data_IF_096797762807
#
_entry.id   IF_096797762807
#
_cell.length_a   1.000
_cell.length_b   1.000
_cell.length_c   1.000
_cell.angle_alpha   90.00
_cell.angle_beta   90.00
_cell.angle_gamma   90.00
#
_symmetry.space_group_name_H-M   'P 1'
#
loop_
_entity.id
_entity.type
_entity.pdbx_description
1 polymer ?
#
# COMPACT_ATOMS: atom_id res chain seq x y z
N UNK A 1 23.37 -14.67 -18.13
CA UNK A 1 23.10 -14.39 -17.12
C UNK A 1 23.69 -13.85 -16.32
N UNK A 2 25.12 -14.28 -15.43
CA UNK A 2 25.96 -14.72 -14.45
C UNK A 2 26.29 -13.00 -13.72
N UNK A 3 26.23 -12.06 -14.33
CA UNK A 3 26.43 -10.61 -13.37
C UNK A 3 24.99 -10.70 -12.72
N UNK A 4 23.42 -10.34 -13.24
CA UNK A 4 22.60 -10.73 -12.61
C UNK A 4 22.46 -11.91 -11.13
N UNK A 5 22.71 -12.55 -10.96
CA UNK A 5 22.67 -14.16 -10.74
C UNK A 5 23.57 -13.47 -9.64
N UNK A 6 24.57 -12.61 -9.50
CA UNK A 6 25.61 -12.54 -8.64
C UNK A 6 24.92 -11.52 -7.90
N UNK A 7 24.43 -10.40 -8.22
CA UNK A 7 23.69 -9.37 -7.78
C UNK A 7 22.89 -9.49 -7.13
N UNK A 8 21.74 -10.27 -7.50
CA UNK A 8 20.82 -10.82 -6.60
C UNK A 8 21.13 -11.55 -4.95
N UNK A 9 21.84 -12.41 -5.15
CA UNK A 9 22.53 -13.19 -4.35
C UNK A 9 23.15 -11.77 -3.42
N UNK A 10 23.80 -10.99 -3.62
CA UNK A 10 24.29 -9.72 -2.64
C UNK A 10 23.41 -8.87 -2.33
N UNK A 11 22.66 -8.81 -2.96
CA UNK A 11 21.46 -7.16 -2.34
C UNK A 11 20.11 -8.39 -1.95
N UNK A 12 19.87 -9.26 -2.33
CA UNK A 12 18.18 -9.95 -1.92
C UNK A 12 18.48 -9.92 -0.51
N UNK A 13 19.42 -10.03 0.48
CA UNK A 13 19.84 -10.22 1.96
C UNK A 13 19.26 -8.75 2.48
N UNK A 14 19.41 -7.59 1.90
CA UNK A 14 19.74 -6.34 2.19
C UNK A 14 18.35 -5.79 1.71
N UNK A 15 17.00 -6.38 0.94
CA UNK A 15 15.95 -5.95 0.70
C UNK A 15 15.55 -5.61 -0.66
N UNK A 16 16.94 -6.23 -1.46
CA UNK A 16 16.28 -5.82 -2.84
C UNK A 16 15.85 -6.85 -3.49
N UNK A 17 14.33 -6.66 -4.11
CA UNK A 17 13.56 -7.80 -5.09
C UNK A 17 14.29 -7.51 -6.48
N UNK A 18 14.67 -8.70 -7.07
CA UNK A 18 15.02 -8.17 -8.48
C UNK A 18 13.74 -9.35 -9.43
N UNK A 19 13.40 -8.58 -10.37
CA UNK A 19 12.18 -9.25 -11.62
C UNK A 19 13.01 -9.11 -12.85
N UNK A 20 12.78 -9.94 -13.78
CA UNK A 20 13.19 -10.13 -15.04
C UNK A 20 12.43 -10.43 -15.76
N UNK A 21 12.11 -9.13 -16.60
CA UNK A 21 10.89 -9.28 -17.75
C UNK A 21 11.46 -9.44 -19.16
N UNK A 22 10.75 -10.62 -19.23
CA UNK A 22 11.03 -11.11 -20.90
C UNK A 22 10.42 -10.17 -22.10
N UNK A 23 10.77 -9.53 -22.84
CA UNK A 23 10.24 -8.91 -23.66
C UNK A 23 10.53 -9.43 -25.32
N UNK A 24 11.27 -10.14 -25.10
CA UNK A 24 11.82 -10.86 -26.78
C UNK A 24 10.71 -11.74 -27.03
N UNK A 25 9.72 -12.01 -26.59
CA UNK A 25 8.52 -12.89 -27.25
C UNK A 25 8.90 -14.53 -27.20
N UNK A 26 9.58 -14.86 -26.36
CA UNK A 26 10.80 -16.22 -26.30
C UNK A 26 9.37 -17.15 -26.21
N UNK A 27 9.30 -18.75 -26.49
CA UNK A 27 8.76 -19.57 -26.27
C UNK A 27 8.89 -20.05 -24.38
N UNK A 28 8.29 -20.01 -23.30
CA UNK A 28 7.71 -20.40 -22.31
C UNK A 28 8.91 -21.10 -22.21
N UNK A 29 9.28 -22.41 -23.07
CA UNK A 29 9.71 -23.54 -22.54
C UNK A 29 11.64 -22.87 -23.02
N UNK A 30 11.94 -21.64 -23.50
CA UNK A 30 13.19 -21.37 -23.94
C UNK A 30 13.45 -20.71 -23.13
N UNK A 31 12.96 -19.97 -22.01
CA UNK A 31 12.66 -19.16 -20.77
C UNK A 31 13.28 -20.01 -19.66
N UNK A 32 12.34 -21.16 -19.63
CA UNK A 32 12.80 -22.27 -18.29
C UNK A 32 13.97 -22.55 -19.01
N UNK A 33 14.48 -22.90 -20.02
CA UNK A 33 15.92 -23.62 -20.07
C UNK A 33 16.69 -22.34 -19.69
N UNK A 34 16.62 -21.14 -19.93
CA UNK A 34 17.79 -19.71 -19.67
C UNK A 34 17.32 -20.03 -18.39
N UNK A 35 16.05 -19.91 -17.47
CA UNK A 35 16.60 -19.62 -16.18
C UNK A 35 17.36 -20.83 -15.30
N UNK A 36 17.08 -22.21 -16.06
CA UNK A 36 17.74 -23.42 -15.51
C UNK A 36 19.10 -23.41 -15.60
N UNK A 37 19.90 -23.08 -17.13
CA UNK A 37 20.87 -22.62 -18.14
C UNK A 37 21.78 -21.51 -16.72
N UNK A 38 21.36 -20.99 -16.15
CA UNK A 38 21.55 -19.61 -15.49
C UNK A 38 21.60 -19.66 -14.38
N UNK A 39 20.76 -20.80 -13.75
CA UNK A 39 20.67 -21.09 -11.99
C UNK A 39 20.04 -19.59 -11.51
N UNK A 40 19.11 -19.05 -12.25
CA UNK A 40 17.85 -17.89 -11.61
C UNK A 40 17.35 -18.11 -10.71
N UNK A 41 17.23 -17.44 -9.49
CA UNK A 41 16.53 -17.43 -8.45
C UNK A 41 15.49 -16.34 -8.33
N UNK A 42 15.51 -15.57 -9.12
CA UNK A 42 14.90 -14.31 -8.87
C UNK A 42 13.64 -14.45 -10.12
N UNK A 43 12.18 -13.88 -9.66
CA UNK A 43 10.88 -13.68 -10.38
C UNK A 43 11.31 -13.70 -11.62
N UNK A 44 10.73 -14.09 -12.90
CA UNK A 44 10.83 -13.69 -14.00
C UNK A 44 9.15 -13.90 -14.87
N UNK A 45 9.37 -12.50 -15.46
CA UNK A 45 7.50 -12.48 -15.68
C UNK A 45 7.53 -12.69 -17.39
N UNK A 46 6.60 -12.87 -18.11
CA UNK A 46 6.40 -12.74 -19.49
C UNK A 46 5.79 -11.31 -20.36
N UNK A 47 6.67 -10.32 -20.06
CA UNK A 47 6.50 -8.84 -20.41
C UNK A 47 6.45 -7.93 -19.40
N UNK A 48 6.54 -6.87 -19.69
CA UNK A 48 6.00 -5.87 -18.63
C UNK A 48 5.57 -4.50 -18.96
N UNK A 49 4.38 -4.05 -18.17
CA UNK A 49 3.86 -3.10 -18.83
C UNK A 49 4.34 -1.67 -17.53
N UNK A 50 5.20 -0.59 -18.18
CA UNK A 50 5.96 0.06 -16.79
C UNK A 50 6.31 1.20 -18.19
N UNK A 51 7.23 2.12 -17.11
CA UNK A 51 7.76 3.29 -18.30
C UNK A 51 8.28 2.91 -19.19
N UNK A 52 8.06 3.97 -20.02
CA UNK A 52 8.99 3.17 -21.69
C UNK A 52 10.41 3.20 -21.25
N UNK A 53 10.77 1.83 -21.34
CA UNK A 53 11.69 1.85 -21.16
C UNK A 53 12.62 1.97 -22.77
N UNK A 54 13.02 2.95 -23.20
CA UNK A 54 13.60 3.28 -24.40
C UNK A 54 14.26 2.97 -24.82
N UNK A 55 15.02 2.28 -25.56
CA UNK A 55 16.53 2.30 -26.18
C UNK A 55 16.77 0.69 -25.84
N UNK A 56 16.66 -0.65 -26.59
CA UNK A 56 17.20 -1.67 -26.83
C UNK A 56 17.10 -2.53 -25.95
N UNK A 57 17.58 -4.18 -26.13
CA UNK A 57 17.48 -4.73 -24.66
C UNK A 57 19.17 -5.11 -24.91
N UNK A 58 20.10 -5.35 -23.65
CA UNK A 58 19.24 -5.51 -21.96
C UNK A 58 19.38 -3.75 -21.87
N UNK A 59 17.93 -3.92 -20.74
CA UNK A 59 17.09 -2.70 -20.01
C UNK A 59 16.89 -2.99 -18.80
N UNK A 60 17.30 -2.06 -17.73
CA UNK A 60 16.88 -2.10 -16.37
C UNK A 60 16.34 -1.29 -15.52
N UNK A 61 15.62 -1.33 -14.73
CA UNK A 61 14.92 0.17 -14.16
C UNK A 61 14.98 -0.47 -12.47
N UNK A 62 15.15 0.44 -11.98
CA UNK A 62 15.41 0.53 -10.52
C UNK A 62 14.70 1.41 -9.57
N UNK A 63 13.67 0.99 -9.02
CA UNK A 63 12.46 1.77 -7.85
C UNK A 63 12.78 1.93 -6.71
N UNK A 64 12.94 2.47 -5.57
CA UNK A 64 13.28 3.05 -4.45
C UNK A 64 11.99 2.50 -3.59
N UNK A 65 12.70 2.81 -2.18
CA UNK A 65 11.76 1.77 -1.40
C UNK A 65 10.71 2.90 -1.50
N UNK A 66 10.16 3.96 -1.41
CA UNK A 66 8.78 4.78 -1.79
C UNK A 66 8.17 4.25 -3.37
N UNK A 67 8.99 3.76 -4.02
CA UNK A 67 8.30 3.39 -5.39
C UNK A 67 8.39 4.10 -6.64
N UNK A 68 9.39 5.43 -6.35
CA UNK A 68 9.85 5.71 -7.50
C UNK A 68 11.16 5.50 -7.95
N UNK A 69 10.84 5.54 -9.49
CA UNK A 69 11.77 5.10 -10.21
C UNK A 69 13.27 6.06 -10.37
N UNK A 70 14.47 5.90 -9.84
CA UNK A 70 15.50 5.92 -9.21
C UNK A 70 16.38 5.60 -10.31
N UNK A 71 16.83 4.83 -11.27
CA UNK A 71 17.40 4.60 -12.23
C UNK A 71 16.49 4.06 -13.73
N UNK A 72 17.06 4.07 -14.40
CA UNK A 72 16.31 3.44 -16.21
C UNK A 72 17.74 3.68 -17.41
N UNK A 73 18.27 2.47 -17.67
CA UNK A 73 19.23 2.21 -19.03
C UNK A 73 19.47 0.78 -19.00
N UNK A 74 20.65 1.03 -19.23
CA UNK A 74 21.48 -0.48 -19.34
C UNK A 74 21.99 -0.72 -17.88
N UNK A 75 21.71 -1.94 -17.61
CA UNK A 75 22.55 -2.76 -16.97
C UNK A 75 23.97 -2.72 -16.51
N UNK A 76 24.60 -2.96 -17.51
CA UNK A 76 25.98 -2.97 -17.54
C UNK A 76 26.59 -1.52 -17.18
N UNK A 77 25.94 0.02 -16.78
CA UNK A 77 26.68 1.25 -16.68
C UNK A 77 26.57 0.85 -15.24
N UNK A 78 28.02 1.45 -14.85
CA UNK A 78 28.29 2.08 -13.49
C UNK A 78 27.46 2.97 -12.16
N UNK A 79 26.32 3.63 -13.12
CA UNK A 79 25.29 4.41 -12.38
C UNK A 79 24.15 3.27 -11.95
N UNK A 80 24.33 2.39 -12.53
CA UNK A 80 23.20 1.24 -12.26
C UNK A 80 23.30 0.89 -10.81
N UNK A 81 24.67 0.25 -10.76
CA UNK A 81 24.80 -0.25 -9.24
C UNK A 81 24.66 0.97 -8.09
N UNK A 82 25.35 2.54 -8.81
CA UNK A 82 25.16 3.30 -7.87
C UNK A 82 24.00 3.47 -7.34
N UNK A 83 22.80 3.29 -7.85
CA UNK A 83 21.53 3.64 -7.82
C UNK A 83 20.97 2.47 -7.28
N UNK A 84 21.22 1.47 -7.34
CA UNK A 84 20.94 0.06 -5.93
C UNK A 84 21.49 -0.09 -4.61
N UNK A 85 22.75 1.27 -4.79
CA UNK A 85 23.48 1.50 -3.70
C UNK A 85 22.91 2.26 -2.71
N UNK A 86 22.99 3.01 -3.56
CA UNK A 86 21.23 4.51 -2.74
C UNK A 86 20.46 4.17 -2.74
N UNK A 87 19.60 3.24 -3.21
CA UNK A 87 17.76 2.87 -2.67
C UNK A 87 18.14 2.11 -1.65
N UNK A 88 19.26 1.26 -1.62
CA UNK A 88 19.25 -0.03 -0.40
C UNK A 88 19.88 1.20 1.06
N UNK A 89 20.03 1.92 0.79
CA UNK A 89 20.28 2.72 2.19
C UNK A 89 19.14 3.23 3.11
N UNK A 90 18.13 3.27 2.14
CA UNK A 90 17.16 3.93 2.52
C UNK A 90 15.82 2.84 2.92
N UNK A 91 16.27 1.58 2.86
CA UNK A 91 15.58 0.29 3.48
C UNK A 91 16.23 -0.02 4.83
N UNK A 92 15.12 0.01 5.83
CA UNK A 92 14.69 0.07 7.25
C UNK A 92 14.72 -1.07 7.60
N UNK A 93 15.77 -1.26 8.73
CA UNK A 93 16.25 -3.04 9.16
C UNK A 93 15.02 -3.67 9.46
N UNK A 94 13.60 -3.20 9.73
CA UNK A 94 12.31 -4.20 9.77
C UNK A 94 11.63 -4.27 8.12
N UNK A 95 12.09 -3.89 7.23
CA UNK A 95 11.49 -4.37 5.73
C UNK A 95 12.75 -5.52 5.45
N UNK A 96 13.77 -6.16 5.99
CA UNK A 96 14.88 -6.83 5.95
C UNK A 96 14.70 -8.56 6.09
N UNK A 97 12.90 -8.80 6.39
CA UNK A 97 12.68 -10.33 6.87
C UNK A 97 11.90 -10.45 5.53
N UNK A 98 12.71 -11.32 4.75
CA UNK A 98 12.59 -13.00 3.84
C UNK A 98 11.95 -13.77 4.56
N UNK A 99 11.16 -13.51 6.03
CA UNK A 99 11.11 -14.52 6.60
C UNK A 99 9.33 -14.41 5.73
N UNK A 100 9.06 -15.75 5.58
CA UNK A 100 7.73 -16.38 4.65
C UNK A 100 6.54 -15.82 6.05
N UNK A 101 7.29 -15.33 6.60
CA UNK A 101 5.83 -15.13 8.17
C UNK A 101 5.73 -14.06 8.86
N UNK A 102 5.83 -12.89 8.02
CA UNK A 102 5.61 -11.61 8.18
C UNK A 102 5.20 -10.63 7.16
N UNK A 103 4.77 -11.46 6.38
CA UNK A 103 3.68 -10.98 5.08
C UNK A 103 2.51 -11.90 5.09
N UNK A 104 1.85 -11.04 6.37
CA UNK A 104 0.25 -11.11 6.37
C UNK A 104 -0.46 -10.71 5.13
N UNK A 105 0.40 -10.34 3.71
CA UNK A 105 -0.59 -9.56 2.96
C UNK A 105 0.30 -9.91 1.60
N UNK A 106 -0.06 -10.82 0.36
CA UNK A 106 0.32 -10.70 -0.70
C UNK A 106 0.59 -9.23 -1.25
N UNK A 107 2.17 -9.02 -2.11
CA UNK A 107 1.96 -7.80 -2.66
C UNK A 107 1.21 -7.54 -3.82
N UNK A 108 0.10 -8.43 -4.16
CA UNK A 108 -1.57 -8.14 -4.69
C UNK A 108 -2.17 -8.55 -3.87
N UNK A 109 -2.53 -8.59 -2.41
CA UNK A 109 -3.26 -8.47 -1.90
C UNK A 109 -3.65 -7.21 -1.74
N UNK A 110 -5.31 -6.67 -2.35
CA UNK A 110 -5.96 -5.22 -2.19
C UNK A 110 -5.55 -4.55 -0.48
N UNK A 111 -4.92 -3.55 -0.40
CA UNK A 111 -4.69 -3.01 1.05
C UNK A 111 -5.72 -3.13 1.69
N UNK A 112 -5.33 -3.89 2.88
CA UNK A 112 -6.79 -3.81 3.80
C UNK A 112 -7.04 -2.44 4.56
N UNK A 113 -8.15 -1.83 3.69
CA UNK A 113 -9.45 -0.81 4.48
C UNK A 113 -9.50 -1.43 5.33
N UNK A 114 -9.43 -0.19 6.81
CA UNK A 114 -10.30 -0.34 8.15
C UNK A 114 -12.07 -0.10 7.46
N UNK A 115 -12.14 1.22 6.57
CA UNK A 115 -13.40 0.90 5.64
C UNK A 115 -13.14 0.54 4.40
N UNK A 116 -14.13 -0.49 3.67
CA UNK A 116 -14.09 -0.53 2.28
C UNK A 116 -14.41 0.83 1.28
N UNK A 117 -14.18 1.26 0.37
CA UNK A 117 -14.25 2.48 -0.61
C UNK A 117 -16.15 3.04 -0.25
N UNK A 118 -16.06 3.94 0.43
CA UNK A 118 -17.69 4.51 0.40
C UNK A 118 -17.93 6.32 0.41
N UNK A 119 -18.86 6.48 0.10
CA UNK A 119 -19.38 7.60 0.16
C UNK A 119 -19.19 8.27 1.46
N UNK A 120 -18.48 9.00 2.10
CA UNK A 120 -18.78 9.97 3.20
C UNK A 120 -19.14 11.50 2.78
N UNK A 121 -19.99 11.86 3.79
CA UNK A 121 -20.66 12.77 3.97
C UNK A 121 -19.98 14.06 4.99
N UNK A 122 -19.19 15.07 4.54
CA UNK A 122 -18.92 16.34 5.18
C UNK A 122 -19.17 16.77 5.43
N UNK A 123 -20.12 17.96 7.02
CA UNK A 123 -20.40 18.57 7.77
C UNK A 123 -21.03 19.92 6.47
N UNK A 124 -20.34 20.14 5.67
CA UNK A 124 -20.74 20.61 4.55
C UNK A 124 -21.78 19.96 3.51
N UNK A 125 -22.20 18.85 3.67
CA UNK A 125 -22.91 18.20 2.67
C UNK A 125 -22.48 17.93 1.92
N UNK A 126 -20.93 18.06 1.69
CA UNK A 126 -19.82 17.55 0.01
C UNK A 126 -19.78 16.00 0.54
N UNK A 127 -20.32 15.55 -0.51
CA UNK A 127 -19.99 14.17 -0.78
C UNK A 127 -19.01 13.53 -0.96
N UNK A 128 -17.99 13.06 -0.42
CA UNK A 128 -16.35 12.09 -0.71
C UNK A 128 -16.27 10.44 -1.03
N UNK A 129 -15.83 10.41 -1.70
CA UNK A 129 -15.58 8.14 -2.13
C UNK A 129 -14.01 8.44 -2.09
N UNK A 130 -14.27 7.86 -0.71
CA UNK A 130 -12.58 7.28 -0.13
C UNK A 130 -13.00 6.07 0.78
N UNK A 131 -11.80 5.26 0.79
CA UNK A 131 -11.42 4.36 1.51
C UNK A 131 -11.01 4.73 2.60
N UNK A 132 -10.98 4.25 4.55
CA UNK A 132 -10.03 4.05 5.60
C UNK A 132 -9.08 3.43 5.19
N UNK A 133 -8.16 4.26 5.53
CA UNK A 133 -7.06 3.21 5.32
C UNK A 133 -6.33 2.76 7.01
N UNK A 134 -6.42 4.10 7.82
CA UNK A 134 -6.31 4.08 9.59
C UNK A 134 -6.42 4.93 10.07
N UNK A 135 -6.53 5.32 11.14
CA UNK A 135 -6.91 6.29 12.34
C UNK A 135 -6.05 6.49 13.05
N UNK A 136 -5.82 7.58 13.33
CA UNK A 136 -4.85 8.44 14.18
C UNK A 136 -5.72 9.40 14.69
N UNK A 137 -6.23 8.70 16.34
CA UNK A 137 -6.97 9.76 17.04
C UNK A 137 -7.91 10.12 16.37
N UNK A 138 -8.07 11.38 16.15
CA UNK A 138 -9.00 12.37 15.74
C UNK A 138 -8.98 12.73 14.05
N UNK A 139 -7.67 12.16 13.25
CA UNK A 139 -7.41 12.16 11.79
C UNK A 139 -7.35 10.61 11.36
N UNK A 140 -8.02 10.37 10.50
CA UNK A 140 -8.10 9.25 9.62
C UNK A 140 -7.27 9.48 8.01
N UNK A 141 -6.68 8.29 7.98
CA UNK A 141 -6.28 8.88 6.59
C UNK A 141 -7.33 7.59 5.69
N UNK A 142 -7.07 8.57 4.86
CA UNK A 142 -8.09 8.42 3.62
C UNK A 142 -7.04 7.84 2.06
N UNK A 143 -8.04 7.18 1.38
CA UNK A 143 -7.68 6.80 -0.35
C UNK A 143 -8.69 6.97 -0.81
N UNK A 144 -8.11 8.07 -1.95
CA UNK A 144 -9.18 7.78 -3.05
C UNK A 144 -9.11 6.76 -3.77
N UNK A 145 -9.94 6.70 -4.76
CA UNK A 145 -10.00 5.66 -6.06
C UNK A 145 -8.80 6.10 -7.25
N UNK A 146 -8.29 6.77 -6.83
CA UNK A 146 -7.37 7.33 -7.98
C UNK A 146 -5.55 6.92 -6.82
N UNK A 147 -6.02 6.28 -6.05
CA UNK A 147 -4.83 5.68 -5.07
C UNK A 147 -4.07 7.15 -4.54
N UNK A 148 -4.85 8.35 -4.43
CA UNK A 148 -3.84 9.36 -3.61
C UNK A 148 -4.41 9.21 -2.37
N UNK A 149 -3.60 9.54 -0.90
CA UNK A 149 -3.79 9.65 0.07
C UNK A 149 -3.78 10.58 0.87
N UNK A 150 -4.92 10.75 1.61
CA UNK A 150 -4.69 12.13 2.11
C UNK A 150 -5.46 12.33 3.72
N UNK A 151 -5.03 13.12 4.69
CA UNK A 151 -5.74 12.56 6.23
C UNK A 151 -6.71 14.06 6.20
N UNK A 152 -7.17 13.03 6.87
CA UNK A 152 -8.85 13.96 7.24
C UNK A 152 -8.91 13.84 8.78
N UNK A 153 -10.00 15.09 9.10
CA UNK A 153 -10.11 14.98 10.63
C UNK A 153 -11.95 14.24 10.47
N UNK A 154 -11.87 13.16 11.21
CA UNK A 154 -13.13 12.41 11.56
C UNK A 154 -14.30 13.59 12.01
N UNK A 155 -13.77 14.38 12.57
CA UNK A 155 -14.79 15.10 13.51
C UNK A 155 -15.76 16.18 12.31
N UNK A 156 -15.09 15.98 11.56
CA UNK A 156 -16.00 16.79 10.20
C UNK A 156 -16.76 16.18 9.38
N UNK A 157 -16.73 14.92 9.62
CA UNK A 157 -17.92 13.88 9.03
C UNK A 157 -18.96 13.99 9.70
N UNK A 158 -20.26 13.50 8.82
CA UNK A 158 -21.57 13.47 9.88
C UNK A 158 -21.25 12.35 11.01
N UNK A 159 -22.27 12.95 11.90
CA UNK A 159 -22.32 11.79 12.80
C UNK A 159 -22.10 10.68 12.70
N UNK A 160 -23.19 10.10 11.50
CA UNK A 160 -23.74 9.03 11.06
C UNK A 160 -22.10 7.87 10.45
N UNK A 161 -21.37 8.92 9.43
CA UNK A 161 -20.24 8.10 9.28
C UNK A 161 -19.16 8.47 10.78
N UNK A 162 -19.13 8.98 11.68
CA UNK A 162 -17.95 8.88 12.69
C UNK A 162 -18.66 8.14 13.78
N UNK A 163 -19.52 7.53 13.77
CA UNK A 163 -20.24 6.27 14.38
C UNK A 163 -19.63 4.80 13.70
N UNK A 164 -19.70 5.46 12.51
CA UNK A 164 -19.61 3.89 11.52
C UNK A 164 -17.85 4.15 12.08
N UNK A 165 -17.22 4.59 11.70
CA UNK A 165 -15.44 4.81 11.86
C UNK A 165 -15.30 3.67 13.07
N UNK A 166 -16.01 4.49 14.61
CA UNK A 166 -16.05 3.77 15.93
C UNK A 166 -16.25 2.53 15.96
N UNK A 167 -17.16 2.09 15.36
CA UNK A 167 -17.81 0.85 15.53
C UNK A 167 -16.51 -0.14 14.77
N UNK A 168 -15.71 0.20 13.48
CA UNK A 168 -15.19 -0.44 12.78
C UNK A 168 -13.25 -0.37 13.03
N UNK A 169 -13.38 0.28 14.09
CA UNK A 169 -12.23 0.71 15.17
C UNK A 169 -11.67 -0.25 16.37
N UNK A 170 -12.95 -0.39 16.73
CA UNK A 170 -13.18 -1.07 18.21
C UNK A 170 -12.82 -0.55 19.46
N UNK A 171 -13.54 0.67 19.46
CA UNK A 171 -13.22 1.37 20.11
C UNK A 171 -14.32 1.30 21.05
N UNK A 172 -14.62 0.81 21.77
CA UNK A 172 -15.83 0.80 22.95
C UNK A 172 -16.13 1.86 23.80
N UNK A 173 -17.85 2.72 22.90
CA UNK A 173 -18.15 4.10 23.60
C UNK A 173 -18.00 3.78 25.54
N UNK A 174 -17.23 4.93 25.84
CA UNK A 174 -17.56 5.36 27.05
C UNK A 174 -19.19 5.85 26.70
N UNK A 175 -19.74 5.35 27.88
CA UNK A 175 -21.27 6.18 27.75
C UNK A 175 -20.94 7.54 28.66
N UNK A 176 -21.99 8.43 27.75
CA UNK A 176 -22.62 9.60 28.54
C UNK A 176 -23.55 10.06 27.78
N UNK A 177 -24.62 9.65 28.58
CA UNK A 177 -25.84 10.37 28.95
C UNK A 177 -26.16 11.12 28.52
N UNK A 178 -27.10 10.72 27.64
CA UNK A 178 -28.36 11.72 27.30
C UNK A 178 -29.69 11.51 28.44
N UNK A 179 -29.73 12.72 29.90
CA UNK A 179 -30.91 12.57 30.66
C UNK A 179 -31.92 13.41 29.61
N UNK A 180 -33.10 12.97 29.39
CA UNK A 180 -33.95 13.02 29.10
C UNK A 180 -35.15 13.44 30.22
N UNK A 181 -34.86 15.04 30.48
CA UNK A 181 -35.91 15.65 31.24
C UNK A 181 -37.38 15.26 30.60
N UNK A 182 -38.21 14.84 30.89
CA UNK A 182 -39.45 14.97 30.82
C UNK A 182 -40.19 15.65 31.84
N UNK A 183 -40.44 17.15 31.90
CA UNK A 183 -40.55 17.85 32.51
C UNK A 183 -42.28 17.46 33.73
N UNK A 184 -42.14 17.69 34.97
CA UNK A 184 -43.99 17.77 36.05
C UNK A 184 -44.97 18.20 34.97
N UNK A 185 -45.70 17.83 34.85
CA UNK A 185 -47.32 17.81 34.60
C UNK A 185 -47.78 17.74 36.09
N UNK A 186 -47.83 18.68 37.04
CA UNK A 186 -49.32 18.16 37.52
C UNK A 186 -50.45 18.89 37.36
N UNK A 187 -51.36 18.13 37.12
CA UNK A 187 -52.83 17.75 37.18
C UNK A 187 -53.01 17.28 38.34
N UNK A 188 -53.31 18.15 39.39
CA UNK A 188 -54.01 18.06 40.45
C UNK A 188 -55.36 16.61 40.42
N UNK A 189 -54.88 16.67 41.57
CA UNK A 189 -55.90 16.36 42.84
C UNK A 189 -57.16 16.47 42.96
N UNK A 190 -58.56 17.26 42.14
CA UNK A 190 -59.51 17.46 43.16
C UNK A 190 -60.91 16.04 43.42
N UNK A 191 -60.47 15.61 44.45
CA UNK A 191 -62.11 15.12 44.92
C UNK A 191 -62.88 15.99 45.17
N UNK A 192 -64.17 16.24 44.73
CA UNK A 192 -65.46 16.82 45.46
C UNK A 192 -66.14 15.76 45.86
#
# INVERSE_FOLDING_TARGET
MPHLVQMDKKYSKKGMVLIGAEVQGSASEAIEKAVDDHKIKFTVTKGVSGPRLSGGIPHMAVFGVDGNLVYHGHPSNPDTEKAIKTALKDVKEGDLSGSAESLGTDPFAKPKYLVNERTWTNADGRKLVAALISLEGVKGKFRFRNGRQFEYDISKLSADDQELIKTKTGTEPEEEDEEEEEEEKDENRFDF
#
